data_IF_735953435865
#
_entry.id   IF_735953435865
#
_cell.length_a   1.000
_cell.length_b   1.000
_cell.length_c   1.000
_cell.angle_alpha   90.00
_cell.angle_beta   90.00
_cell.angle_gamma   90.00
#
_symmetry.space_group_name_H-M   'P 1'
#
loop_
_entity.id
_entity.type
_entity.pdbx_description
1 polymer ?
#
# COMPACT_ATOMS: atom_id res chain seq x y z
N UNK A 1 7.23 -22.15 5.70
CA UNK A 1 7.80 -20.66 6.03
C UNK A 1 8.59 -21.11 7.60
N UNK A 2 9.70 -21.05 7.91
CA UNK A 2 9.92 -20.74 8.75
C UNK A 2 9.69 -19.80 10.21
N UNK A 3 9.00 -20.40 11.69
CA UNK A 3 8.70 -19.44 12.17
C UNK A 3 9.48 -17.98 12.87
N UNK A 4 8.76 -17.14 12.84
CA UNK A 4 9.72 -15.96 13.10
C UNK A 4 9.72 -15.70 14.58
N UNK A 5 10.63 -16.05 15.52
CA UNK A 5 10.02 -15.39 16.99
C UNK A 5 9.87 -13.74 16.88
N UNK A 6 9.15 -13.62 18.39
CA UNK A 6 8.33 -12.55 18.16
C UNK A 6 9.54 -11.30 18.45
N UNK A 7 9.33 -10.40 17.42
CA UNK A 7 10.05 -9.44 17.40
C UNK A 7 11.73 -9.29 17.17
N UNK A 8 11.70 -10.99 16.28
CA UNK A 8 13.02 -11.29 15.20
C UNK A 8 12.88 -10.71 14.08
N UNK A 9 12.18 -9.65 13.18
CA UNK A 9 12.18 -9.42 11.97
C UNK A 9 10.91 -8.07 12.13
N UNK A 10 11.51 -7.18 11.12
CA UNK A 10 10.76 -5.87 10.66
C UNK A 10 9.92 -6.06 9.41
N UNK A 11 9.02 -4.83 8.87
CA UNK A 11 8.32 -4.57 7.98
C UNK A 11 8.83 -3.03 7.96
N UNK A 12 8.43 -2.60 6.56
CA UNK A 12 8.57 -1.43 6.31
C UNK A 12 7.05 -0.76 6.12
N UNK A 13 6.19 0.59 5.96
CA UNK A 13 5.57 0.46 5.37
C UNK A 13 5.74 2.19 5.12
N UNK A 14 5.09 2.71 4.21
CA UNK A 14 4.76 4.08 3.50
C UNK A 14 3.68 4.53 3.05
N UNK A 15 2.76 5.70 3.65
CA UNK A 15 1.94 6.03 3.29
C UNK A 15 1.91 7.58 2.52
N UNK A 16 1.32 7.63 1.41
CA UNK A 16 1.65 8.82 0.53
C UNK A 16 0.44 9.18 0.23
N UNK A 17 0.10 10.41 0.09
CA UNK A 17 -1.31 11.54 -0.50
C UNK A 17 -1.03 11.93 -1.71
N UNK A 18 -1.73 11.21 -2.49
CA UNK A 18 -1.80 11.44 -3.82
C UNK A 18 -2.80 12.60 -4.28
N UNK A 19 -2.15 13.23 -5.29
CA UNK A 19 -2.00 14.73 -5.25
C UNK A 19 -2.27 15.24 -6.73
N UNK A 20 -2.46 16.22 -7.27
CA UNK A 20 -2.26 16.62 -8.23
C UNK A 20 -0.69 16.90 -8.95
N UNK A 21 -0.67 16.87 -9.79
CA UNK A 21 0.88 17.67 -10.25
C UNK A 21 1.08 18.92 -10.40
N UNK A 22 0.04 19.58 -10.81
CA UNK A 22 -0.04 21.15 -10.97
C UNK A 22 -0.34 21.99 -10.00
N UNK A 23 -0.52 21.71 -9.17
CA UNK A 23 -1.05 22.47 -7.66
C UNK A 23 -1.60 22.06 -6.57
N UNK A 24 -1.36 20.51 -6.14
CA UNK A 24 -0.57 19.82 -5.28
C UNK A 24 -1.78 19.44 -4.30
N UNK A 25 -3.09 19.79 -5.32
CA UNK A 25 -4.74 19.93 -4.81
C UNK A 25 -4.73 18.08 -3.93
N UNK A 26 -5.89 17.64 -3.24
CA UNK A 26 -6.34 16.32 -2.99
C UNK A 26 -6.55 15.80 -4.17
N UNK A 27 -5.70 14.97 -4.36
CA UNK A 27 -6.73 13.93 -5.75
C UNK A 27 -7.22 12.79 -4.81
N UNK A 28 -8.59 12.12 -4.42
CA UNK A 28 -8.98 11.25 -3.48
C UNK A 28 -9.82 10.29 -4.62
N UNK A 29 -8.45 9.14 -5.47
CA UNK A 29 -8.84 8.53 -6.23
C UNK A 29 -7.96 7.12 -6.38
N UNK A 30 -7.20 6.62 -5.64
CA UNK A 30 -6.05 5.70 -4.58
C UNK A 30 -7.73 4.25 -4.86
N UNK A 31 -9.23 4.40 -4.86
CA UNK A 31 -9.91 2.85 -4.94
C UNK A 31 -10.29 3.00 -6.97
N UNK A 32 -9.64 3.91 -7.31
CA UNK A 32 -10.20 3.79 -8.65
C UNK A 32 -8.88 3.83 -9.28
N UNK A 33 -7.95 3.50 -9.15
CA UNK A 33 -6.15 3.30 -8.46
C UNK A 33 -6.41 1.72 -8.91
N UNK A 34 -6.71 1.13 -7.66
CA UNK A 34 -6.70 0.16 -7.43
C UNK A 34 -7.93 -1.27 -8.23
N UNK A 35 -8.83 -0.47 -8.55
CA UNK A 35 -9.61 -1.15 -9.33
C UNK A 35 -9.33 -1.43 -10.89
N UNK A 36 -8.27 -0.29 -11.87
CA UNK A 36 -8.11 -0.52 -12.35
C UNK A 36 -6.93 -1.47 -12.44
N UNK A 37 -6.16 -2.15 -11.62
CA UNK A 37 -5.40 -2.92 -11.41
C UNK A 37 -5.96 -4.27 -11.35
N UNK A 38 -6.41 -4.46 -10.66
CA UNK A 38 -7.51 -5.85 -9.62
C UNK A 38 -9.03 -5.56 -10.73
N UNK A 39 -9.33 -5.33 -11.54
CA UNK A 39 -10.29 -4.99 -12.50
C UNK A 39 -11.57 -5.41 -11.58
N UNK A 40 -11.71 -5.00 -10.04
CA UNK A 40 -12.44 -4.97 -9.18
C UNK A 40 -12.53 -4.25 -8.14
N UNK A 41 -12.89 -3.62 -7.25
CA UNK A 41 -13.13 -3.11 -5.87
C UNK A 41 -12.47 -3.29 -4.85
N UNK A 42 -11.05 -3.19 -4.57
CA UNK A 42 -10.83 -3.93 -3.53
C UNK A 42 -9.69 -3.09 -2.28
N UNK A 43 -9.62 -3.75 -1.24
CA UNK A 43 -8.80 -2.90 -0.41
C UNK A 43 -7.55 -2.93 -0.59
N UNK A 44 -6.54 -4.01 -1.24
CA UNK A 44 -5.37 -4.33 -1.39
C UNK A 44 -4.99 -4.82 -2.69
N UNK A 45 -3.54 -4.76 -3.00
CA UNK A 45 -3.32 -4.96 -4.43
C UNK A 45 -1.53 -5.78 -3.67
N UNK A 46 -1.49 -7.26 -4.13
CA UNK A 46 -0.54 -7.35 -4.30
C UNK A 46 0.60 -7.28 -5.91
N UNK A 47 1.68 -6.65 -5.46
CA UNK A 47 2.81 -6.20 -6.33
C UNK A 47 4.07 -7.35 -6.35
N UNK A 48 3.88 -8.62 -5.56
CA UNK A 48 5.13 -9.35 -5.89
C UNK A 48 5.72 -9.00 -4.15
N UNK A 49 6.90 -8.44 -4.10
CA UNK A 49 7.97 -7.99 -3.22
C UNK A 49 7.23 -7.24 -2.11
N UNK A 50 5.72 -6.27 -2.41
CA UNK A 50 5.10 -5.05 -1.67
C UNK A 50 3.50 -5.69 -2.06
N UNK A 51 3.01 -5.13 -0.82
CA UNK A 51 1.53 -4.82 -1.04
C UNK A 51 0.67 -3.49 -1.28
N UNK A 52 -0.01 -2.99 -1.46
CA UNK A 52 -0.07 -1.85 -1.44
C UNK A 52 -1.90 -2.05 -1.11
N UNK A 53 -1.84 -0.67 -0.07
CA UNK A 53 -3.81 -0.63 0.65
C UNK A 53 -4.13 0.63 0.64
N UNK A 54 -5.21 0.47 0.51
CA UNK A 54 -6.45 1.66 0.22
C UNK A 54 -7.01 1.84 1.41
N UNK A 55 -5.94 3.03 2.18
CA UNK A 55 -6.46 3.29 3.20
C UNK A 55 -7.43 3.94 3.68
N UNK A 56 -7.98 4.41 5.29
CA UNK A 56 -9.25 4.83 5.43
C UNK A 56 -9.57 6.57 4.40
N UNK A 57 -8.41 6.80 3.79
CA UNK A 57 -8.63 8.53 2.90
C UNK A 57 -8.69 8.08 2.00
N UNK A 58 -9.39 8.16 0.40
CA UNK A 58 -9.12 7.81 -0.73
C UNK A 58 -7.86 8.18 -1.53
N UNK A 59 -7.10 9.49 -0.52
CA UNK A 59 -6.38 9.95 -1.32
C UNK A 59 -4.98 9.35 -0.61
N UNK A 60 -5.04 8.27 -0.26
CA UNK A 60 -3.70 7.99 0.98
C UNK A 60 -3.55 6.69 0.38
N UNK A 61 -2.26 6.47 -0.22
CA UNK A 61 -1.92 5.03 -0.83
C UNK A 61 -0.80 4.40 0.32
N UNK A 62 -1.19 3.51 0.50
CA UNK A 62 0.04 2.47 1.32
C UNK A 62 1.04 2.06 0.45
N UNK A 63 2.10 1.89 0.56
CA UNK A 63 2.91 0.77 0.38
C UNK A 63 3.96 -0.10 1.61
N UNK A 64 3.39 -1.61 1.50
CA UNK A 64 4.31 -2.26 2.17
C UNK A 64 4.67 -3.30 2.05
N UNK A 65 5.85 -3.73 2.94
CA UNK A 65 6.69 -5.28 2.67
C UNK A 65 5.28 -6.25 2.89
N UNK A 66 5.36 -6.94 1.81
CA UNK A 66 4.87 -8.34 2.05
C UNK A 66 4.76 -9.00 3.45
N UNK A 67 6.10 -9.34 3.58
CA UNK A 67 6.82 -9.94 4.54
C UNK A 67 8.11 -9.58 5.72
N UNK A 68 7.49 -9.36 6.98
CA UNK A 68 8.58 -8.99 7.31
C UNK A 68 10.27 -9.88 7.37
N UNK A 69 11.34 -8.64 7.33
CA UNK A 69 12.80 -9.38 6.92
C UNK A 69 13.53 -9.31 8.59
N UNK A 70 14.41 -10.28 8.41
CA UNK A 70 15.70 -10.06 9.45
C UNK A 70 16.67 -9.55 8.49
N UNK A 71 17.20 -8.50 9.38
CA UNK A 71 18.49 -7.38 9.22
C UNK A 71 19.46 -8.27 8.86
#
# INVERSE_FOLDING_TARGET
>A
MNKLPLFSACGIEFEYMVVRNSDLSIMPIVDTLFKHVANEYVCDVDIGLLDWSNELALHVLELKTKLPEIN
#
